data_IF_895683466184
#
_entry.id   IF_895683466184
#
_cell.length_a   1.000
_cell.length_b   1.000
_cell.length_c   1.000
_cell.angle_alpha   90.00
_cell.angle_beta   90.00
_cell.angle_gamma   90.00
#
_symmetry.space_group_name_H-M   'P 1'
#
loop_
_entity.id
_entity.type
_entity.pdbx_description
1 polymer ?
#
# COMPACT_ATOMS: atom_id res chain seq x y z
N UNK A 1 -3.06 6.78 37.22
CA UNK A 1 -3.59 7.41 35.97
C UNK A 1 -2.76 8.23 35.16
N UNK A 2 -1.89 7.78 34.12
CA UNK A 2 -1.03 8.94 33.51
C UNK A 2 -1.13 9.87 32.61
N UNK A 3 -0.71 10.98 32.97
CA UNK A 3 -0.66 12.25 32.62
C UNK A 3 -0.66 12.48 31.03
N UNK A 4 0.21 11.35 30.42
CA UNK A 4 0.14 11.57 28.93
C UNK A 4 -0.91 11.10 28.20
N UNK A 5 -1.41 10.16 28.59
CA UNK A 5 -2.86 10.00 27.83
C UNK A 5 -4.37 11.01 28.19
N UNK A 6 -3.84 11.93 29.51
CA UNK A 6 -4.61 12.79 29.42
C UNK A 6 -4.15 13.77 28.30
N UNK A 7 -3.16 14.07 27.70
CA UNK A 7 -2.53 15.40 27.12
C UNK A 7 -2.96 14.95 25.94
N UNK A 8 -2.48 13.80 25.39
CA UNK A 8 -3.20 13.00 24.60
C UNK A 8 -4.49 13.17 23.72
N UNK A 9 -5.50 13.05 25.16
CA UNK A 9 -6.71 13.47 24.44
C UNK A 9 -7.21 14.57 24.58
N UNK A 10 -6.79 15.29 24.63
CA UNK A 10 -6.95 17.04 24.61
C UNK A 10 -6.28 18.20 23.77
N UNK A 11 -5.31 16.84 23.12
CA UNK A 11 -4.34 17.31 21.93
C UNK A 11 -5.67 17.17 20.76
N UNK A 12 -6.29 15.38 20.87
CA UNK A 12 -7.24 15.16 20.05
C UNK A 12 -8.43 16.23 19.80
N UNK A 13 -9.10 17.07 20.49
CA UNK A 13 -9.86 17.77 20.71
C UNK A 13 -9.60 19.00 19.76
N UNK A 14 -8.73 19.32 19.51
CA UNK A 14 -8.00 20.60 18.79
C UNK A 14 -8.30 20.32 17.01
N UNK A 15 -8.30 19.27 16.85
CA UNK A 15 -8.34 18.69 15.70
C UNK A 15 -9.09 19.54 14.65
N UNK A 16 -9.21 20.12 13.67
CA UNK A 16 -10.43 21.01 12.99
C UNK A 16 -11.25 20.15 11.90
N UNK A 17 -10.23 19.25 12.15
CA UNK A 17 -10.74 18.10 11.03
C UNK A 17 -12.36 17.22 11.66
N UNK A 18 -13.14 17.05 10.59
CA UNK A 18 -13.91 16.39 10.34
C UNK A 18 -14.64 14.82 10.98
N UNK A 19 -12.59 14.41 10.75
CA UNK A 19 -12.95 12.51 10.78
C UNK A 19 -11.55 12.36 12.05
N UNK A 20 -11.79 11.80 12.42
CA UNK A 20 -10.67 10.86 13.22
C UNK A 20 -9.71 10.54 11.98
N UNK A 21 -8.42 11.00 12.24
CA UNK A 21 -7.28 10.34 11.60
C UNK A 21 -7.28 9.03 11.89
N UNK A 22 -7.43 8.51 12.95
CA UNK A 22 -6.34 6.91 13.52
C UNK A 22 -7.48 5.84 13.06
N UNK A 23 -8.89 6.18 13.36
CA UNK A 23 -9.56 5.33 12.39
C UNK A 23 -9.62 5.47 11.26
N UNK A 24 -9.54 6.24 10.35
CA UNK A 24 -9.12 6.11 8.89
C UNK A 24 -8.08 5.07 8.32
N UNK A 25 -6.98 5.67 8.78
CA UNK A 25 -5.55 4.52 9.22
C UNK A 25 -5.91 2.96 9.60
N UNK A 26 -6.17 2.66 10.83
CA UNK A 26 -7.16 1.18 11.19
C UNK A 26 -7.61 0.57 10.13
N UNK A 27 -8.83 1.68 9.59
CA UNK A 27 -9.55 1.11 8.05
C UNK A 27 -8.60 1.03 6.99
N UNK A 28 -7.79 2.26 6.78
CA UNK A 28 -7.41 1.67 5.76
C UNK A 28 -5.91 0.57 6.29
N UNK A 29 -5.80 0.26 6.89
CA UNK A 29 -4.88 -1.18 7.13
C UNK A 29 -5.80 -2.02 7.12
N UNK A 30 -7.01 -2.41 7.50
CA UNK A 30 -8.03 -3.51 6.67
C UNK A 30 -8.08 -3.53 5.82
N UNK A 31 -8.18 -2.25 4.67
CA UNK A 31 -8.35 -2.18 3.53
C UNK A 31 -7.21 -2.85 2.49
N UNK A 32 -5.87 -2.42 3.02
CA UNK A 32 -5.17 -3.35 2.29
C UNK A 32 -4.61 -4.30 2.80
N UNK A 33 -5.31 -4.74 3.51
CA UNK A 33 -5.23 -6.21 4.31
C UNK A 33 -6.02 -7.21 2.88
N UNK A 34 -7.21 -6.69 3.08
CA UNK A 34 -8.24 -7.13 1.61
C UNK A 34 -7.81 -7.22 0.19
N UNK A 35 -7.06 -6.31 0.33
CA UNK A 35 -6.63 -5.73 -1.00
C UNK A 35 -5.18 -6.56 -1.67
N UNK A 36 -4.41 -6.42 -0.81
CA UNK A 36 -3.18 -7.31 -0.64
C UNK A 36 -3.10 -8.19 -2.27
N UNK A 37 -3.63 -8.92 -2.43
CA UNK A 37 -3.05 -10.02 -3.76
C UNK A 37 -3.82 -9.59 -4.81
N UNK A 38 -4.37 -8.24 -4.98
CA UNK A 38 -4.54 -7.24 -6.14
C UNK A 38 -3.69 -6.45 -6.36
N UNK A 39 -3.35 -5.97 -4.90
CA UNK A 39 -1.90 -4.65 -5.15
C UNK A 39 -0.62 -5.34 -5.71
N UNK A 40 -0.36 -6.46 -5.07
CA UNK A 40 0.35 -7.79 -5.68
C UNK A 40 0.68 -7.76 -7.13
N UNK A 41 -0.50 -8.46 -7.72
CA UNK A 41 -0.64 -8.26 -9.05
C UNK A 41 -0.28 -7.48 -9.69
N UNK A 42 -0.68 -6.32 -9.30
CA UNK A 42 -0.78 -5.01 -10.06
C UNK A 42 0.82 -4.73 -10.29
N UNK A 43 1.41 -4.69 -8.53
CA UNK A 43 2.78 -4.59 -8.70
C UNK A 43 3.82 -5.38 -9.13
N UNK A 44 3.54 -6.38 -9.31
CA UNK A 44 3.97 -7.33 -10.19
C UNK A 44 3.95 -7.28 -11.84
N UNK A 45 2.97 -6.99 -12.27
CA UNK A 45 3.06 -6.17 -13.55
C UNK A 45 3.40 -5.12 -13.94
N UNK A 46 2.81 -3.83 -13.10
CA UNK A 46 3.79 -2.54 -13.14
C UNK A 46 5.10 -2.31 -13.18
N UNK A 47 6.06 -2.83 -12.31
CA UNK A 47 7.45 -3.43 -12.43
C UNK A 47 7.82 -4.51 -13.25
N UNK A 48 7.26 -5.01 -14.14
CA UNK A 48 7.84 -5.88 -15.23
C UNK A 48 8.41 -7.29 -14.76
N UNK A 49 8.17 -8.04 -13.51
CA UNK A 49 9.02 -8.72 -12.85
C UNK A 49 9.48 -9.86 -13.03
N UNK A 50 8.52 -10.27 -14.07
CA UNK A 50 9.20 -11.36 -14.78
C UNK A 50 10.15 -11.26 -15.86
N UNK A 51 9.95 -10.33 -16.76
CA UNK A 51 11.05 -9.62 -17.63
C UNK A 51 12.26 -9.10 -16.70
N UNK A 52 12.06 -8.16 -16.09
CA UNK A 52 13.34 -7.66 -15.40
C UNK A 52 13.34 -7.75 -13.62
N UNK A 53 13.43 -8.94 -12.94
CA UNK A 53 13.58 -8.76 -11.91
C UNK A 53 13.96 -7.79 -10.54
N UNK A 54 14.84 -7.76 -11.01
CA UNK A 54 15.55 -6.33 -10.65
C UNK A 54 14.87 -5.10 -10.25
N UNK A 55 13.89 -4.73 -11.18
CA UNK A 55 12.93 -3.36 -10.94
C UNK A 55 12.19 -3.20 -9.90
N UNK A 56 12.29 -4.31 -8.77
CA UNK A 56 11.63 -4.82 -7.21
C UNK A 56 12.96 -3.80 -6.38
N UNK A 57 13.93 -3.56 -6.67
CA UNK A 57 14.96 -3.08 -5.89
C UNK A 57 15.21 -1.39 -6.40
N UNK A 58 14.90 -0.87 -7.52
CA UNK A 58 14.90 0.38 -8.25
C UNK A 58 13.55 0.92 -8.26
N UNK A 59 12.56 0.13 -8.13
CA UNK A 59 11.34 1.16 -8.92
C UNK A 59 10.14 0.57 -7.60
N UNK A 60 8.94 1.47 -6.97
CA UNK A 60 8.07 1.16 -6.34
C UNK A 60 6.83 1.57 -7.27
N UNK A 61 5.95 0.63 -6.99
CA UNK A 61 4.09 1.21 -7.75
C UNK A 61 3.66 2.36 -6.47
N UNK A 62 3.72 3.66 -6.88
CA UNK A 62 3.03 4.40 -6.11
C UNK A 62 1.35 4.48 -6.80
N UNK A 63 0.54 4.38 -5.69
CA UNK A 63 -0.79 4.30 -5.78
C UNK A 63 -1.43 5.40 -4.98
N UNK A 64 -2.15 6.35 -5.89
CA UNK A 64 -3.26 7.12 -5.42
C UNK A 64 -4.05 7.10 -5.12
N UNK A 65 -5.05 7.00 -4.10
CA UNK A 65 -6.59 7.02 -3.73
C UNK A 65 -7.37 7.78 -3.60
N UNK A 66 -8.39 8.19 -3.83
CA UNK A 66 -9.78 8.75 -3.21
C UNK A 66 -10.63 8.29 -2.62
N UNK A 67 -10.83 8.93 -1.04
CA UNK A 67 -12.08 8.31 -0.58
C UNK A 67 -13.47 8.31 -1.12
N UNK A 68 -14.38 7.20 -1.54
CA UNK A 68 -15.43 6.88 -1.74
C UNK A 68 -16.32 7.63 -0.71
N UNK A 69 -16.26 8.10 0.42
CA UNK A 69 -17.47 7.88 1.32
C UNK A 69 -16.93 9.44 1.75
N UNK A 70 -18.23 10.06 2.30
CA UNK A 70 -17.99 11.39 3.30
C UNK A 70 -17.06 11.59 4.29
N UNK A 71 -16.36 12.31 4.25
CA UNK A 71 -15.49 12.46 5.94
C UNK A 71 -16.13 12.90 7.00
N UNK A 72 -17.45 13.37 7.01
CA UNK A 72 -17.83 13.86 7.94
C UNK A 72 -19.09 13.31 8.36
N UNK A 73 -19.51 12.01 6.91
CA UNK A 73 -20.87 11.20 7.36
C UNK A 73 -20.29 9.91 8.37
N UNK A 74 -19.02 9.64 8.39
CA UNK A 74 -18.23 8.32 9.02
C UNK A 74 -18.27 7.85 8.37
N UNK A 75 -16.50 6.62 9.06
CA UNK A 75 -16.04 6.15 8.51
C UNK A 75 -16.67 4.42 7.83
N UNK A 76 -16.71 3.69 6.56
CA UNK A 76 -17.23 3.01 6.49
C UNK A 76 -16.62 1.72 7.46
N UNK A 77 -18.05 1.22 8.20
CA UNK A 77 -17.41 0.00 9.07
C UNK A 77 -18.29 -1.70 9.03
N UNK A 78 -18.62 -1.86 8.32
CA UNK A 78 -19.02 -3.03 7.35
C UNK A 78 -17.84 -3.29 6.30
N UNK A 79 -17.28 -5.09 6.44
CA UNK A 79 -17.03 -5.48 5.36
C UNK A 79 -17.29 -5.25 3.67
N UNK A 80 -18.30 -5.09 3.40
CA UNK A 80 -18.56 -4.47 2.36
C UNK A 80 -18.34 -2.98 1.74
N UNK A 81 -18.76 -2.28 2.88
CA UNK A 81 -18.51 -0.87 2.31
C UNK A 81 -16.82 -0.83 2.24
N UNK A 82 -16.39 -1.29 3.55
CA UNK A 82 -14.50 -0.86 3.47
C UNK A 82 -14.06 -1.39 1.87
N UNK A 83 -14.21 -2.45 1.52
CA UNK A 83 -14.05 -2.95 0.57
C UNK A 83 -13.80 -1.97 -1.23
N UNK A 84 -15.03 -1.02 -0.55
CA UNK A 84 -15.19 0.26 -1.74
C UNK A 84 -15.26 1.09 -1.45
N UNK A 85 -14.51 1.88 -0.12
CA UNK A 85 -14.32 2.50 0.81
C UNK A 85 -13.05 3.58 0.06
N UNK A 86 -12.27 2.98 -1.08
CA UNK A 86 -11.61 3.74 -1.57
C UNK A 86 -11.22 3.56 -3.30
N UNK A 87 -11.38 4.86 -4.34
CA UNK A 87 -11.32 4.79 -5.55
C UNK A 87 -9.76 4.85 -5.95
N UNK A 88 -9.67 4.20 -6.97
CA UNK A 88 -7.88 4.38 -7.59
C UNK A 88 -8.76 5.97 -8.30
N UNK A 89 -7.54 6.97 -8.24
CA UNK A 89 -7.23 7.80 -9.24
C UNK A 89 -6.45 7.96 -9.71
N UNK A 90 -4.66 7.37 -9.82
CA UNK A 90 -3.76 7.19 -10.28
C UNK A 90 -3.18 6.22 -10.16
N UNK A 91 -2.50 5.29 -10.20
CA UNK A 91 -0.96 4.33 -10.10
C UNK A 91 -0.11 4.99 -11.47
N UNK A 92 1.40 4.66 -10.79
CA UNK A 92 2.19 4.58 -11.76
C UNK A 92 3.53 3.70 -10.99
N UNK A 93 4.50 3.62 -11.87
CA UNK A 93 5.66 3.10 -11.59
C UNK A 93 6.82 4.35 -11.02
N UNK A 94 8.08 4.47 -9.70
CA UNK A 94 8.34 5.66 -9.67
C UNK A 94 9.77 5.20 -9.31
N UNK A 95 10.81 5.49 -9.66
CA UNK A 95 12.17 5.02 -8.86
C UNK A 95 12.22 5.15 -7.10
N UNK A 96 12.79 4.22 -6.46
CA UNK A 96 13.01 4.54 -5.02
C UNK A 96 13.78 5.76 -4.85
N UNK A 97 14.66 6.06 -5.89
CA UNK A 97 15.16 7.16 -5.89
C UNK A 97 14.81 8.36 -5.77
N UNK A 98 13.55 8.77 -5.96
CA UNK A 98 12.86 9.97 -6.17
C UNK A 98 11.87 10.00 -5.29
N UNK A 99 11.21 9.00 -4.83
CA UNK A 99 10.45 8.55 -3.66
C UNK A 99 11.62 9.25 -2.14
N UNK A 100 12.47 8.35 -2.13
CA UNK A 100 13.40 9.16 -1.07
C UNK A 100 13.57 10.78 -1.26
N UNK A 101 14.21 11.07 -2.37
CA UNK A 101 14.31 12.11 -2.23
C UNK A 101 13.32 13.76 -1.77
N UNK A 102 12.15 12.96 -2.45
CA UNK A 102 10.99 13.66 -1.76
C UNK A 102 10.62 13.40 -0.34
N UNK A 103 11.09 12.02 0.09
CA UNK A 103 10.58 11.78 1.41
C UNK A 103 11.37 10.79 2.37
N UNK A 104 12.52 11.69 2.61
CA UNK A 104 13.78 11.03 3.06
C UNK A 104 13.51 9.91 4.40
N UNK A 105 12.51 10.56 4.95
CA UNK A 105 11.73 8.99 5.87
C UNK A 105 11.50 8.16 5.58
N UNK A 106 11.60 7.70 4.45
CA UNK A 106 11.13 6.51 3.66
C UNK A 106 12.57 5.80 3.38
N UNK A 107 13.36 6.11 3.04
CA UNK A 107 15.20 5.92 3.17
C UNK A 107 15.18 4.13 4.20
N UNK A 108 14.64 4.79 5.42
CA UNK A 108 15.24 3.63 6.58
C UNK A 108 14.35 2.59 6.20
N UNK A 109 13.45 2.38 6.18
CA UNK A 109 12.31 1.93 6.18
C UNK A 109 12.08 1.05 4.77
N UNK A 110 12.63 1.46 3.88
CA UNK A 110 12.57 0.88 2.49
C UNK A 110 14.08 0.01 2.35
N UNK A 111 14.96 0.48 2.99
CA UNK A 111 16.22 -0.30 3.23
C UNK A 111 15.99 -1.66 3.66
N UNK A 112 15.22 -1.52 5.14
CA UNK A 112 15.00 -2.38 5.84
C UNK A 112 13.89 -3.01 5.31
N UNK A 113 12.90 -3.03 4.31
CA UNK A 113 12.16 -3.96 3.69
C UNK A 113 12.68 -4.83 2.66
N UNK A 114 13.84 -3.85 1.78
CA UNK A 114 15.07 -4.95 1.09
C UNK A 114 15.79 -5.36 1.42
N UNK A 115 16.29 -5.46 3.09
CA UNK A 115 17.38 -6.15 3.29
C UNK A 115 16.99 -7.40 3.82
N UNK A 116 15.01 -7.16 4.33
CA UNK A 116 14.90 -8.30 5.21
C UNK A 116 14.70 -9.35 3.55
N UNK A 117 14.10 -9.05 2.36
CA UNK A 117 14.20 -9.57 1.03
C UNK A 117 15.38 -10.54 0.96
N UNK A 118 16.60 -9.57 1.19
CA UNK A 118 17.93 -10.60 0.83
C UNK A 118 18.50 -11.60 1.89
N UNK A 119 17.30 -11.59 3.06
CA UNK A 119 18.27 -13.04 4.14
C UNK A 119 18.03 -14.75 3.41
N UNK A 120 18.64 -15.39 3.26
CA UNK A 120 17.85 -16.79 2.85
C UNK A 120 17.47 -17.31 3.85
N UNK A 121 16.05 -17.76 3.47
CA UNK A 121 15.21 -18.65 4.24
C UNK A 121 15.53 -20.29 4.55
N UNK A 122 15.18 -20.37 5.62
CA UNK A 122 15.88 -21.92 6.35
C UNK A 122 15.39 -23.04 5.38
N UNK A 123 14.07 -22.68 4.55
CA UNK A 123 14.26 -23.64 3.46
C UNK A 123 14.55 -22.86 1.69
N UNK A 124 15.38 -23.53 1.34
CA UNK A 124 16.52 -23.41 0.15
C UNK A 124 15.26 -22.92 -0.83
N UNK A 125 14.32 -22.11 -0.82
CA UNK A 125 13.80 -21.68 -1.55
C UNK A 125 14.35 -20.01 -2.11
N UNK A 126 14.54 -20.07 -3.47
CA UNK A 126 15.67 -19.05 -4.18
C UNK A 126 15.02 -17.26 -3.40
N UNK A 127 16.10 -16.71 -3.45
CA UNK A 127 15.41 -15.37 -2.21
C UNK A 127 13.93 -14.67 -2.94
N UNK A 128 13.70 -14.32 -2.07
CA UNK A 128 12.30 -13.83 -2.04
C UNK A 128 12.56 -12.59 -1.97
N UNK A 129 12.73 -11.64 -3.17
CA UNK A 129 12.39 -10.51 -3.60
C UNK A 129 11.16 -9.94 -2.89
N UNK A 130 11.08 -8.64 -2.69
CA UNK A 130 10.27 -7.37 -2.29
C UNK A 130 9.71 -6.39 -2.81
N UNK A 131 8.57 -6.43 -3.16
CA UNK A 131 7.98 -5.63 -3.86
C UNK A 131 7.76 -4.02 -3.23
N UNK A 132 7.96 -2.87 -3.30
CA UNK A 132 7.28 -1.96 -2.69
C UNK A 132 5.83 -1.05 -3.22
N UNK A 133 4.76 -0.88 -2.53
CA UNK A 133 4.26 -0.50 -2.94
C UNK A 133 3.80 0.90 -2.05
N UNK A 134 3.56 2.05 -2.39
CA UNK A 134 3.36 3.04 -1.91
C UNK A 134 1.93 3.73 -2.02
N UNK A 135 1.12 3.87 -1.13
CA UNK A 135 -0.20 4.08 -1.18
C UNK A 135 -0.34 5.47 -0.34
N UNK A 136 -1.26 6.78 -1.29
CA UNK A 136 -1.40 7.89 -0.70
C UNK A 136 -2.72 8.05 -1.12
N UNK A 137 -3.66 8.73 0.08
CA UNK A 137 -4.62 9.49 0.29
C UNK A 137 -4.82 10.79 0.43
N UNK A 138 -4.86 11.64 -0.34
CA UNK A 138 -3.74 13.47 -0.46
C UNK A 138 -5.22 13.87 0.63
N UNK A 139 -6.15 13.89 0.30
CA UNK A 139 -7.74 14.23 0.73
C UNK A 139 -7.63 14.25 2.44
N UNK A 140 -6.76 13.48 2.83
CA UNK A 140 -6.23 13.03 4.31
C UNK A 140 -5.28 12.84 5.32
N UNK A 141 -3.64 12.87 4.21
CA UNK A 141 -2.84 13.26 4.36
C UNK A 141 -2.54 11.82 4.99
N UNK A 142 -3.20 10.61 4.16
CA UNK A 142 -2.56 8.96 4.46
C UNK A 142 -1.91 8.53 3.49
N UNK A 143 -0.51 8.22 3.97
CA UNK A 143 0.24 7.62 2.88
C UNK A 143 0.71 6.31 4.49
N UNK A 144 1.09 5.03 3.08
CA UNK A 144 1.47 3.90 3.49
C UNK A 144 2.80 3.08 2.37
N UNK A 145 3.60 2.91 3.23
CA UNK A 145 4.53 1.88 2.22
C UNK A 145 4.08 0.39 2.55
N UNK A 146 3.97 -0.50 1.92
CA UNK A 146 3.35 -1.98 1.59
C UNK A 146 4.65 -2.66 1.56
N UNK A 147 5.17 -3.47 1.85
CA UNK A 147 6.13 -4.69 1.48
C UNK A 147 5.54 -5.64 1.03
N UNK A 148 5.49 -6.01 -0.07
CA UNK A 148 5.05 -7.37 -0.78
C UNK A 148 6.05 -8.56 -0.65
N UNK A 149 5.87 -9.50 -0.52
CA UNK A 149 7.24 -10.39 -0.32
C UNK A 149 6.38 -11.84 -1.85
N UNK A 150 7.71 -12.10 -2.74
CA UNK A 150 7.35 -12.51 -3.59
C UNK A 150 7.85 -14.21 -3.12
N UNK A 151 6.63 -15.11 -3.36
CA UNK A 151 6.39 -16.37 -3.12
C UNK A 151 6.34 -17.14 -3.97
N UNK A 152 7.79 -17.76 -4.47
CA UNK A 152 8.10 -18.99 -5.32
C UNK A 152 8.92 -18.63 -6.76
N UNK A 153 9.26 -19.73 -6.61
CA UNK A 153 10.32 -20.31 -7.86
C UNK A 153 10.04 -19.39 -9.14
N UNK A 154 10.48 -19.47 -10.08
CA UNK A 154 10.52 -18.88 -11.62
C UNK A 154 8.95 -18.83 -12.18
N UNK A 155 8.33 -19.75 -11.82
CA UNK A 155 6.80 -19.76 -12.14
C UNK A 155 5.89 -19.51 -11.68
N UNK A 156 6.51 -18.69 -10.58
CA UNK A 156 5.21 -18.27 -9.82
C UNK A 156 4.90 -16.90 -10.10
N UNK A 157 5.40 -15.66 -10.66
CA UNK A 157 5.14 -15.08 -11.24
C UNK A 157 3.93 -14.71 -12.31
N UNK A 158 3.01 -13.87 -12.40
CA UNK A 158 2.04 -13.56 -13.01
C UNK A 158 2.30 -12.96 -14.65
N UNK A 159 2.12 -13.77 -15.89
CA UNK A 159 1.96 -13.26 -16.79
C UNK A 159 1.89 -11.92 -17.24
N UNK A 160 2.67 -11.22 -17.84
CA UNK A 160 2.31 -9.77 -18.05
C UNK A 160 0.98 -9.23 -18.32
N UNK A 161 0.51 -7.81 -18.21
CA UNK A 161 -0.65 -7.72 -18.09
C UNK A 161 -0.69 -6.36 -18.36
N UNK A 162 -0.86 -5.72 -20.00
CA UNK A 162 -0.68 -4.47 -20.29
C UNK A 162 -1.71 -3.46 -19.79
N UNK A 163 -2.70 -4.38 -19.46
CA UNK A 163 -3.88 -3.46 -18.90
C UNK A 163 -4.39 -3.39 -17.38
N UNK A 164 -3.22 -3.68 -16.28
CA UNK A 164 -3.17 -3.86 -15.23
C UNK A 164 -4.12 -2.91 -14.56
N UNK A 165 -3.43 -1.39 -14.86
CA UNK A 165 -3.92 -0.87 -14.22
C UNK A 165 -5.48 -0.38 -13.92
N UNK A 166 -6.26 -0.55 -15.25
CA UNK A 166 -7.36 -0.99 -15.70
C UNK A 166 -8.19 -1.92 -14.52
N UNK A 167 -7.15 -2.68 -14.68
CA UNK A 167 -7.79 -3.99 -13.74
C UNK A 167 -7.75 -4.04 -12.38
N UNK A 168 -6.64 -2.87 -11.81
CA UNK A 168 -6.62 -2.87 -10.82
C UNK A 168 -8.53 -1.79 -10.17
N UNK A 169 -8.33 -0.54 -11.24
CA UNK A 169 -9.48 0.30 -10.79
C UNK A 169 -10.31 -0.12 -10.47
N UNK A 170 -10.77 -1.74 -11.35
CA UNK A 170 -12.40 -2.03 -11.70
C UNK A 170 -11.99 -2.90 -10.27
N UNK A 171 -11.23 -3.58 -10.30
CA UNK A 171 -11.33 -4.54 -8.30
C UNK A 171 -11.30 -3.36 -7.49
N UNK A 172 -10.89 -2.58 -7.12
CA UNK A 172 -10.87 -1.74 -6.49
C UNK A 172 -12.33 -0.93 -6.28
N UNK A 173 -12.89 -0.59 -7.63
CA UNK A 173 -14.14 -0.18 -7.40
C UNK A 173 -15.18 -1.17 -7.40
N UNK A 174 -15.30 -2.19 -7.24
CA UNK A 174 -16.39 -3.24 -7.27
C UNK A 174 -16.08 -3.85 -6.19
N UNK A 175 -14.75 -4.03 -5.46
CA UNK A 175 -14.79 -4.21 -3.91
C UNK A 175 -14.46 -6.06 -4.54
N UNK A 176 -14.08 -6.42 -5.20
CA UNK A 176 -13.22 -7.81 -5.99
C UNK A 176 -12.31 -7.96 -5.00
N UNK A 177 -12.32 -8.98 -4.72
CA UNK A 177 -10.87 -9.77 -4.66
C UNK A 177 -10.48 -10.63 -5.21
N UNK A 178 -9.00 -11.08 -5.46
CA UNK A 178 -8.29 -12.12 -6.71
C UNK A 178 -8.00 -13.11 -5.00
#
# INVERSE_FOLDING_TARGET
MCKINRDTRDLMKEDPRPFNVAEVEARMKKWVQYFRPVLYAAASNALRLKDSPNNCRTQALHVILSPAFDLGSGIPNSEKQLRRAFRLDDAYVVPISDLVEVRPELDLPIKAALARASMPGPQNLQNVDVMIVFILVPEISVMRMLPLGMYGNDDGLLPFDPQWKSRLKNALEQGVLL
#
